data_IF_347828441542
#
_entry.id   IF_347828441542
#
_cell.length_a   1.000
_cell.length_b   1.000
_cell.length_c   1.000
_cell.angle_alpha   90.00
_cell.angle_beta   90.00
_cell.angle_gamma   90.00
#
_symmetry.space_group_name_H-M   'P 1'
#
loop_
_entity.id
_entity.type
_entity.pdbx_description
1 polymer ?
#
# COMPACT_ATOMS: atom_id res chain seq x y z
N UNK A 1 45.05 -16.65 -8.52
CA UNK A 1 44.89 -15.15 -7.92
C UNK A 1 44.29 -14.20 -8.28
N UNK A 2 42.32 -14.27 -7.66
CA UNK A 2 41.60 -12.83 -8.13
C UNK A 2 41.83 -12.15 -7.21
N UNK A 3 42.23 -10.97 -7.86
CA UNK A 3 42.67 -9.66 -6.65
C UNK A 3 41.19 -9.23 -6.42
N UNK A 4 40.50 -9.11 -5.58
CA UNK A 4 39.35 -8.80 -4.93
C UNK A 4 39.61 -6.70 -4.96
N UNK A 5 39.03 -6.45 -5.95
CA UNK A 5 38.68 -4.67 -5.79
C UNK A 5 37.83 -4.28 -4.57
N UNK A 6 38.53 -4.16 -3.75
CA UNK A 6 38.49 -3.08 -2.52
C UNK A 6 37.49 -1.70 -2.89
N UNK A 7 36.09 -2.03 -2.79
CA UNK A 7 35.22 -1.10 -3.23
C UNK A 7 35.61 0.56 -2.61
N UNK A 8 35.81 1.33 -3.23
CA UNK A 8 36.00 2.55 -2.21
C UNK A 8 34.78 2.87 -1.19
N UNK A 9 35.32 3.34 0.01
CA UNK A 9 34.50 3.78 0.80
C UNK A 9 33.71 4.56 0.74
N UNK A 10 32.10 4.62 0.30
CA UNK A 10 31.12 5.20 0.25
C UNK A 10 31.12 6.33 1.39
N UNK A 11 31.37 8.10 0.64
CA UNK A 11 30.96 8.90 1.58
C UNK A 11 30.34 9.32 2.23
N UNK A 12 30.02 9.21 3.20
CA UNK A 12 28.93 9.11 4.38
C UNK A 12 28.22 10.83 4.16
N UNK A 13 26.82 10.22 3.99
CA UNK A 13 25.80 11.51 3.74
C UNK A 13 26.38 12.94 4.63
N UNK A 14 26.09 13.86 4.25
CA UNK A 14 25.88 15.09 5.07
C UNK A 14 24.95 15.60 5.35
N UNK A 15 24.62 16.08 6.58
CA UNK A 15 23.11 16.49 6.86
C UNK A 15 23.71 17.81 7.31
N UNK A 16 22.66 19.09 6.63
CA UNK A 16 22.88 20.30 7.51
C UNK A 16 22.03 20.97 8.73
N UNK A 17 23.24 21.28 9.75
CA UNK A 17 22.81 21.51 10.90
C UNK A 17 22.17 22.66 11.03
N UNK A 18 21.38 22.80 11.67
CA UNK A 18 20.91 24.62 11.99
C UNK A 18 21.31 24.85 13.01
N UNK A 19 22.13 26.29 12.93
CA UNK A 19 22.53 26.51 14.18
C UNK A 19 22.69 28.14 13.20
N UNK A 20 23.77 28.97 14.21
CA UNK A 20 23.98 30.28 14.28
C UNK A 20 24.84 30.69 12.68
N UNK A 21 25.63 29.59 12.54
CA UNK A 21 26.03 29.35 10.79
C UNK A 21 25.64 28.56 10.35
N UNK A 22 25.14 27.85 9.02
CA UNK A 22 24.82 26.42 8.76
C UNK A 22 26.01 25.67 8.45
N UNK A 23 26.00 24.62 9.03
CA UNK A 23 27.45 23.84 8.90
C UNK A 23 27.04 22.57 8.33
N UNK A 24 27.50 21.70 7.22
CA UNK A 24 27.64 20.51 6.83
C UNK A 24 28.24 19.25 7.64
N UNK A 25 27.37 18.55 8.32
CA UNK A 25 28.26 17.77 9.26
C UNK A 25 27.87 16.44 8.47
N UNK A 26 28.62 15.62 8.62
CA UNK A 26 28.60 14.23 8.52
C UNK A 26 27.51 13.34 9.50
N UNK A 27 26.87 12.46 8.81
CA UNK A 27 25.16 11.78 9.29
C UNK A 27 25.75 10.73 10.30
N UNK A 28 25.26 11.07 11.73
CA UNK A 28 25.47 10.32 12.67
C UNK A 28 24.77 9.15 12.29
N UNK A 29 25.07 7.76 12.84
CA UNK A 29 24.38 6.60 12.56
C UNK A 29 23.03 6.37 12.59
N UNK A 30 22.24 7.18 13.95
CA UNK A 30 21.19 7.41 14.21
C UNK A 30 20.68 8.54 13.28
N UNK A 31 21.22 9.33 12.19
CA UNK A 31 20.51 10.68 11.79
C UNK A 31 19.73 10.20 10.72
N UNK A 32 18.48 10.99 10.50
CA UNK A 32 17.15 10.79 9.54
C UNK A 32 18.21 10.96 7.84
N UNK A 33 18.10 10.14 6.92
CA UNK A 33 18.43 10.15 5.51
C UNK A 33 17.79 10.15 4.99
N UNK A 34 17.92 10.34 3.36
CA UNK A 34 16.44 10.09 2.12
C UNK A 34 17.16 8.74 2.51
N UNK A 35 18.34 8.28 2.28
CA UNK A 35 18.39 6.72 1.82
C UNK A 35 17.56 5.76 2.87
N UNK A 36 17.73 6.26 4.48
CA UNK A 36 17.12 5.52 5.13
C UNK A 36 15.82 5.24 4.91
N UNK A 37 15.01 6.61 4.48
CA UNK A 37 13.49 6.93 4.41
C UNK A 37 13.42 6.01 2.94
N UNK A 38 14.14 5.91 1.96
CA UNK A 38 13.66 5.04 0.69
C UNK A 38 13.71 3.41 1.31
N UNK A 39 14.80 2.80 1.81
CA UNK A 39 14.89 1.71 2.86
C UNK A 39 13.65 1.63 3.59
N UNK A 40 12.97 2.39 4.64
CA UNK A 40 12.28 1.77 5.33
C UNK A 40 10.52 1.94 4.50
N UNK A 41 10.67 2.83 3.88
CA UNK A 41 9.12 2.78 2.76
C UNK A 41 9.27 2.06 1.96
N UNK A 42 10.16 1.30 1.40
CA UNK A 42 10.40 -0.23 0.66
C UNK A 42 10.28 -1.17 1.48
N UNK A 43 10.51 -1.26 2.61
CA UNK A 43 10.46 -2.64 3.60
C UNK A 43 8.47 -2.68 4.23
N UNK A 44 8.86 -1.47 4.51
CA UNK A 44 6.88 -0.95 4.88
C UNK A 44 6.29 -1.55 3.96
N UNK A 45 6.49 -1.07 2.75
CA UNK A 45 5.73 -1.52 1.40
C UNK A 45 5.74 -3.19 1.00
N UNK A 46 6.54 -3.69 1.10
CA UNK A 46 6.64 -5.51 1.49
C UNK A 46 6.25 -6.17 2.38
N UNK A 47 6.41 -5.39 3.65
CA UNK A 47 6.04 -6.35 4.97
C UNK A 47 4.77 -5.70 5.92
N UNK A 48 4.43 -4.52 5.68
CA UNK A 48 3.77 -3.93 6.29
C UNK A 48 4.21 -3.74 7.66
N UNK A 49 5.38 -4.01 8.20
CA UNK A 49 5.77 -4.13 9.48
C UNK A 49 6.82 -2.67 9.53
N UNK A 50 5.65 -2.01 10.60
CA UNK A 50 6.74 -1.20 10.74
C UNK A 50 7.84 -0.85 12.18
N UNK A 51 8.24 -2.03 12.61
CA UNK A 51 9.29 -2.44 13.16
C UNK A 51 10.33 -3.21 12.69
N UNK A 52 10.21 -4.17 11.54
CA UNK A 52 10.83 -4.57 10.84
C UNK A 52 11.27 -3.70 9.74
N UNK A 53 10.98 -2.55 9.10
CA UNK A 53 11.32 -1.15 8.20
C UNK A 53 12.10 -0.18 8.96
N UNK A 54 11.71 -0.22 10.79
CA UNK A 54 12.46 0.56 11.40
C UNK A 54 14.30 -0.30 11.25
N UNK A 55 14.14 -1.81 11.32
CA UNK A 55 15.50 -2.38 11.89
C UNK A 55 16.15 -2.18 10.48
N UNK A 56 15.06 -2.52 9.36
CA UNK A 56 15.80 -2.02 8.54
C UNK A 56 16.58 -0.80 7.94
N UNK A 57 16.00 0.33 8.01
CA UNK A 57 16.28 1.01 8.05
C UNK A 57 17.40 2.16 9.11
N UNK A 58 17.77 1.16 10.17
CA UNK A 58 18.62 1.65 11.10
C UNK A 58 18.19 3.14 11.90
N UNK A 59 16.48 2.83 12.22
CA UNK A 59 15.80 4.40 12.51
C UNK A 59 14.86 3.85 13.84
N UNK A 60 14.71 4.75 14.77
CA UNK A 60 13.72 4.40 15.82
C UNK A 60 12.28 4.51 15.63
N UNK A 61 11.32 3.74 15.83
CA UNK A 61 9.71 4.12 15.80
C UNK A 61 9.71 5.66 16.38
N UNK A 62 10.28 6.00 17.25
CA UNK A 62 9.96 7.71 17.53
C UNK A 62 10.55 8.42 16.82
N UNK A 63 11.08 8.45 15.85
CA UNK A 63 11.52 9.41 14.59
C UNK A 63 10.80 9.16 13.48
N UNK A 64 10.44 7.89 12.85
CA UNK A 64 9.12 7.01 12.39
C UNK A 64 7.62 8.41 12.91
N UNK A 65 7.37 8.38 13.78
CA UNK A 65 6.24 8.97 14.40
C UNK A 65 6.30 10.37 14.45
N UNK A 66 7.52 11.32 14.54
CA UNK A 66 8.03 12.69 14.48
C UNK A 66 7.62 13.16 13.52
N UNK A 67 8.21 11.97 12.01
CA UNK A 67 8.22 12.56 10.67
C UNK A 67 7.22 12.50 10.33
N UNK A 68 6.19 11.65 10.40
CA UNK A 68 4.75 11.04 9.88
C UNK A 68 3.90 12.29 10.31
N UNK A 69 3.95 13.09 11.44
CA UNK A 69 3.51 13.98 11.90
C UNK A 69 3.99 15.78 11.59
N UNK A 70 5.03 15.70 11.18
CA UNK A 70 6.01 17.24 11.00
C UNK A 70 6.13 16.96 9.33
N UNK A 71 6.23 15.88 8.59
CA UNK A 71 6.52 15.98 7.09
C UNK A 71 5.28 15.53 6.33
N UNK A 72 4.86 16.59 5.39
CA UNK A 72 3.96 16.15 4.72
C UNK A 72 4.19 15.02 3.24
N UNK A 73 5.30 15.09 2.70
CA UNK A 73 6.23 14.40 1.83
C UNK A 73 6.17 13.06 2.65
N UNK A 74 6.78 13.08 3.47
CA UNK A 74 6.78 11.73 4.24
C UNK A 74 6.04 10.81 4.23
N UNK A 75 4.48 11.66 4.99
CA UNK A 75 3.39 10.93 5.12
C UNK A 75 2.51 10.79 4.11
N UNK A 76 2.54 11.15 2.78
CA UNK A 76 1.99 10.43 1.27
C UNK A 76 3.38 9.56 1.37
N UNK A 77 4.02 9.28 1.24
CA UNK A 77 4.78 8.04 1.25
C UNK A 77 4.90 7.13 1.92
N UNK A 78 4.59 7.03 2.76
CA UNK A 78 4.12 6.35 4.10
C UNK A 78 2.52 5.99 3.54
N UNK A 79 1.74 6.50 3.39
CA UNK A 79 0.59 5.89 3.20
C UNK A 79 0.38 5.01 2.13
N UNK A 80 1.13 5.58 0.77
CA UNK A 80 1.54 4.80 -0.76
C UNK A 80 2.05 3.27 -0.33
N UNK A 81 3.27 3.57 0.72
CA UNK A 81 4.02 2.21 0.77
C UNK A 81 2.98 1.27 1.63
N UNK A 82 1.83 1.92 2.18
CA UNK A 82 0.62 0.81 3.28
C UNK A 82 -0.32 0.12 2.01
N UNK A 83 -0.56 1.23 1.14
CA UNK A 83 -1.43 0.97 0.53
C UNK A 83 -1.18 -0.05 -0.70
N UNK A 84 0.22 0.05 -1.40
CA UNK A 84 1.05 -1.07 -1.87
C UNK A 84 1.00 -2.39 -1.29
N UNK A 85 1.28 -2.50 0.23
CA UNK A 85 1.31 -3.56 1.45
C UNK A 85 0.03 -4.49 1.52
N UNK A 86 -1.43 -2.99 1.73
CA UNK A 86 -2.91 -4.18 1.24
C UNK A 86 -3.14 -4.39 -0.11
N UNK A 87 -2.48 -3.82 -1.10
CA UNK A 87 -2.80 -4.32 -2.31
C UNK A 87 -2.05 -6.11 -2.64
N UNK A 88 -0.65 -5.88 -2.07
CA UNK A 88 0.08 -7.30 -2.01
C UNK A 88 -0.53 -8.47 -1.01
N UNK A 89 -1.30 -8.02 -0.31
CA UNK A 89 -1.98 -8.75 0.52
C UNK A 89 -2.85 -9.48 0.17
N UNK A 90 -3.79 -8.58 -0.45
CA UNK A 90 -4.96 -9.00 -1.07
C UNK A 90 -4.95 -10.18 -2.08
N UNK A 91 -4.09 -9.63 -3.37
CA UNK A 91 -3.17 -11.06 -4.01
C UNK A 91 -2.74 -11.86 -3.58
N UNK A 92 -2.20 -11.99 -2.30
CA UNK A 92 -1.59 -13.27 -1.40
C UNK A 92 -3.30 -14.02 -1.23
N UNK A 93 -4.04 -13.29 -0.79
CA UNK A 93 -5.41 -14.06 0.18
C UNK A 93 -5.82 -14.74 -1.32
N UNK A 94 -6.21 -14.02 -2.64
CA UNK A 94 -6.53 -14.82 -3.36
C UNK A 94 -6.03 -15.41 -4.35
N UNK A 95 -4.13 -15.70 -3.90
CA UNK A 95 -4.06 -17.28 -4.78
C UNK A 95 -4.45 -18.20 -3.43
N UNK A 96 -4.39 -17.97 -1.78
CA UNK A 96 -4.04 -18.75 -1.21
C UNK A 96 -5.93 -19.14 -1.27
N UNK A 97 -6.74 -18.48 -1.72
CA UNK A 97 -8.35 -19.15 -1.70
C UNK A 97 -8.57 -19.80 -2.97
N UNK A 98 -7.80 -19.56 -4.09
CA UNK A 98 -7.50 -20.29 -5.13
C UNK A 98 -7.15 -21.35 -4.93
N UNK A 99 -5.71 -21.53 -4.68
CA UNK A 99 -4.87 -22.48 -4.67
C UNK A 99 -4.86 -23.67 -3.42
N UNK A 100 -5.85 -23.04 -2.02
CA UNK A 100 -5.81 -23.57 -0.73
C UNK A 100 -4.50 -23.73 -0.41
N UNK A 101 -4.33 -23.86 0.58
CA UNK A 101 -3.25 -23.68 2.20
C UNK A 101 -2.93 -25.66 2.15
N UNK A 102 -1.60 -25.75 2.13
CA UNK A 102 -1.20 -26.59 2.32
C UNK A 102 -0.88 -27.26 3.79
N UNK A 103 -1.67 -27.82 4.57
CA UNK A 103 -1.29 -28.29 6.20
C UNK A 103 -0.73 -30.03 5.96
N UNK A 104 -0.04 -30.00 6.65
CA UNK A 104 1.15 -31.07 7.23
C UNK A 104 0.63 -31.87 8.34
N UNK A 105 0.31 -32.81 8.65
CA UNK A 105 -0.50 -33.08 9.38
C UNK A 105 0.40 -34.74 10.07
N UNK A 106 1.19 -34.22 11.14
CA UNK A 106 2.10 -35.70 11.95
C UNK A 106 1.08 -35.99 12.42
N UNK A 107 1.22 -37.47 12.42
CA UNK A 107 0.17 -38.93 13.21
C UNK A 107 1.26 -38.68 14.11
N UNK A 108 0.54 -39.76 15.73
CA UNK A 108 1.46 -40.04 15.98
C UNK A 108 2.22 -41.44 15.66
N UNK A 109 1.96 -42.36 14.66
CA UNK A 109 2.88 -43.10 14.21
C UNK A 109 3.66 -42.42 13.78
N UNK A 110 4.18 -41.10 13.72
CA UNK A 110 5.60 -40.55 12.55
C UNK A 110 4.93 -40.42 11.19
N UNK A 111 3.91 -40.92 11.02
CA UNK A 111 3.30 -40.59 9.15
C UNK A 111 3.06 -39.07 8.98
N UNK A 112 3.18 -38.46 7.99
CA UNK A 112 3.09 -37.39 7.29
C UNK A 112 2.03 -36.96 6.56
N UNK A 113 0.93 -36.76 6.73
CA UNK A 113 -0.27 -36.43 6.38
C UNK A 113 -0.76 -35.15 5.18
N UNK A 114 -0.40 -34.73 4.25
CA UNK A 114 -0.87 -33.52 3.55
C UNK A 114 -2.33 -33.60 3.29
N UNK A 115 -2.88 -32.76 3.41
CA UNK A 115 -4.45 -32.11 3.38
C UNK A 115 -3.80 -30.53 2.58
N UNK A 116 -4.71 -30.06 1.44
CA UNK A 116 -5.24 -28.98 1.31
C UNK A 116 -6.54 -28.31 1.65
N UNK A 117 -6.56 -27.50 2.16
CA UNK A 117 -7.96 -26.94 2.97
C UNK A 117 -7.76 -25.55 2.46
N UNK A 118 -9.10 -25.38 1.85
CA UNK A 118 -9.74 -24.37 1.75
C UNK A 118 -10.88 -23.48 2.34
N UNK A 119 -10.21 -21.92 2.46
CA UNK A 119 -11.00 -21.13 3.47
C UNK A 119 -12.49 -20.75 3.23
N UNK A 120 -13.38 -21.52 3.20
CA UNK A 120 -14.98 -20.39 2.40
C UNK A 120 -15.13 -19.37 3.02
N UNK A 121 -14.52 -19.11 4.67
CA UNK A 121 -15.18 -17.84 5.34
C UNK A 121 -13.94 -17.25 4.32
N UNK A 122 -12.93 -16.97 4.02
CA UNK A 122 -11.65 -16.47 3.52
C UNK A 122 -12.88 -15.66 1.63
N UNK A 123 -13.12 -16.67 1.25
CA UNK A 123 -13.95 -16.46 0.18
C UNK A 123 -14.77 -15.60 0.16
N UNK A 124 -15.48 -15.89 1.09
CA UNK A 124 -16.65 -14.92 1.43
C UNK A 124 -16.53 -13.30 2.24
N UNK A 125 -15.55 -13.54 2.78
CA UNK A 125 -14.74 -12.08 3.14
C UNK A 125 -14.04 -11.48 2.02
N UNK A 126 -13.33 -11.75 0.75
CA UNK A 126 -13.01 -11.50 -0.53
C UNK A 126 -14.27 -11.36 -1.16
N UNK A 127 -15.20 -11.55 -1.75
CA UNK A 127 -16.45 -11.76 -2.22
C UNK A 127 -17.04 -10.24 -1.69
N UNK A 128 -17.03 -10.08 -0.26
CA UNK A 128 -17.69 -9.45 0.15
C UNK A 128 -16.99 -7.34 0.07
N UNK A 129 -15.88 -7.96 0.13
CA UNK A 129 -14.83 -6.31 -0.16
C UNK A 129 -14.93 -6.09 -1.77
N UNK A 130 -14.62 -7.27 -2.56
CA UNK A 130 -14.38 -6.92 -3.93
C UNK A 130 -16.27 -6.97 -4.49
N UNK A 131 -16.98 -6.82 -3.63
CA UNK A 131 -18.81 -6.85 -4.44
C UNK A 131 -18.55 -5.31 -5.39
N UNK A 132 -18.15 -4.56 -4.74
CA UNK A 132 -18.15 -2.94 -5.13
C UNK A 132 -17.66 -2.61 -6.39
N UNK A 133 -16.11 -3.20 -6.32
CA UNK A 133 -15.06 -2.60 -7.14
C UNK A 133 -15.62 -4.28 -8.39
N UNK A 134 -16.08 -5.26 -8.83
CA UNK A 134 -16.76 -5.85 -9.89
C UNK A 134 -18.13 -5.14 -10.28
N UNK A 135 -18.35 -4.31 -9.47
CA UNK A 135 -19.47 -3.55 -9.66
C UNK A 135 -19.26 -2.54 -11.03
N UNK A 136 -18.57 -1.74 -9.98
CA UNK A 136 -17.55 -0.55 -11.02
C UNK A 136 -17.08 -1.28 -12.46
N UNK A 137 -15.90 -2.19 -12.32
CA UNK A 137 -15.76 -2.86 -13.31
C UNK A 137 -16.76 -3.20 -14.83
N UNK A 138 -18.04 -3.62 -14.22
CA UNK A 138 -19.24 -4.30 -14.81
C UNK A 138 -19.92 -2.68 -15.43
N UNK A 139 -19.56 -1.77 -14.19
CA UNK A 139 -20.34 -0.27 -15.40
C UNK A 139 -19.83 -0.16 -15.96
N UNK A 140 -18.14 -0.21 -16.15
CA UNK A 140 -16.78 0.49 -16.92
C UNK A 140 -17.33 -0.30 -18.37
N UNK A 141 -17.54 -1.77 -18.40
CA UNK A 141 -17.49 -2.64 -19.44
C UNK A 141 -18.93 -2.41 -20.55
N UNK A 142 -19.73 -1.07 -19.81
CA UNK A 142 -20.84 -1.04 -20.66
C UNK A 142 -20.56 -0.65 -22.18
N UNK A 143 -21.46 -1.21 -22.98
CA UNK A 143 -20.89 -0.37 -24.63
C UNK A 143 -21.76 0.75 -24.75
N UNK A 144 -20.72 1.50 -25.63
CA UNK A 144 -20.63 3.01 -25.62
C UNK A 144 -22.15 3.57 -25.84
N UNK A 145 -23.36 2.52 -26.67
CA UNK A 145 -24.28 2.67 -26.85
C UNK A 145 -25.25 3.18 -25.60
N UNK A 146 -25.18 2.53 -24.41
CA UNK A 146 -25.80 2.14 -23.34
C UNK A 146 -25.24 3.91 -22.75
N UNK A 147 -24.30 4.02 -23.25
CA UNK A 147 -23.73 5.48 -21.81
C UNK A 147 -24.31 6.15 -22.39
N UNK A 148 -24.70 6.88 -23.81
CA UNK A 148 -25.42 7.85 -24.25
C UNK A 148 -26.79 7.61 -24.05
N UNK A 149 -27.22 6.58 -23.87
CA UNK A 149 -28.99 6.72 -23.40
C UNK A 149 -28.80 6.56 -21.56
N UNK A 150 -28.24 6.19 -21.05
CA UNK A 150 -27.93 7.02 -19.63
C UNK A 150 -27.81 7.99 -19.57
N UNK A 151 -27.10 8.99 -20.45
CA UNK A 151 -26.68 10.42 -20.15
C UNK A 151 -27.63 11.00 -20.71
N UNK A 152 -28.48 10.54 -21.58
CA UNK A 152 -29.79 11.24 -22.02
C UNK A 152 -31.00 11.10 -20.84
N UNK A 153 -30.99 9.88 -20.09
CA UNK A 153 -31.86 9.91 -19.10
C UNK A 153 -31.82 10.59 -17.83
N UNK A 154 -30.04 10.99 -17.63
CA UNK A 154 -29.88 11.67 -16.71
C UNK A 154 -30.29 13.48 -16.98
N UNK A 155 -30.24 13.72 -18.24
CA UNK A 155 -30.37 14.82 -18.32
C UNK A 155 -31.72 14.93 -18.74
N UNK A 156 -32.88 14.16 -18.85
CA UNK A 156 -33.80 14.40 -19.13
C UNK A 156 -34.62 14.57 -17.19
N UNK A 157 -33.64 14.04 -16.65
CA UNK A 157 -34.29 13.83 -14.60
C UNK A 157 -33.77 15.35 -14.31
N UNK A 158 -32.80 16.18 -14.69
CA UNK A 158 -32.24 17.02 -14.64
C UNK A 158 -32.79 18.40 -15.27
N UNK A 159 -33.57 18.04 -16.54
CA UNK A 159 -33.66 19.17 -16.71
C UNK A 159 -35.50 19.80 -16.00
N UNK A 160 -35.88 17.84 -15.92
CA UNK A 160 -37.33 18.35 -15.08
C UNK A 160 -37.43 18.54 -13.68
N UNK A 161 -36.10 18.27 -12.79
CA UNK A 161 -36.21 19.01 -11.59
C UNK A 161 -35.64 20.86 -11.88
N UNK A 162 -34.80 20.74 -12.75
CA UNK A 162 -34.95 22.33 -12.54
C UNK A 162 -36.25 23.40 -13.16
N UNK A 163 -36.87 22.52 -13.87
CA UNK A 163 -38.57 22.96 -13.87
C UNK A 163 -39.28 23.29 -12.96
N UNK A 164 -39.43 22.21 -11.76
CA UNK A 164 -39.61 22.33 -10.53
C UNK A 164 -39.04 23.20 -9.76
N UNK A 165 -37.93 23.38 -9.93
CA UNK A 165 -36.81 24.47 -8.70
C UNK A 165 -36.99 25.78 -9.71
N UNK A 166 -38.05 26.25 -10.63
CA UNK A 166 -38.12 27.70 -11.34
C UNK A 166 -39.34 28.06 -10.29
N UNK A 167 -39.32 28.66 -9.46
CA UNK A 167 -40.92 29.31 -8.89
C UNK A 167 -41.58 30.49 -10.20
N UNK A 168 -42.51 29.97 -10.82
CA UNK A 168 -44.09 30.49 -11.56
C UNK A 168 -43.42 32.06 -10.95
N UNK A 169 -42.65 32.78 -11.74
CA UNK A 169 -42.96 34.35 -11.88
C UNK A 169 -43.83 34.47 -12.91
N UNK A 170 -44.78 34.97 -12.38
CA UNK A 170 -45.93 35.86 -12.41
C UNK A 170 -46.30 36.81 -11.57
#
# INVERSE_FOLDING_TARGET
>A
MGSRKRKAPEKAPLVLVAGRKPQMRKASARSWTRAKEEIFLTELAETCNITLSCEAAGVSPTTIKRKRKGDAAFRAGFLAAVRSAYERLELVLLERFFNGTEKVVIRKDGSEERMREYSNQLGLALLKIHRDTAAEAAAGDMPPDDVEELRERVLKKLLRLQKRLRPSEE
#
